data_IF_302933015698
#
_entry.id   IF_302933015698
#
_cell.length_a   1.000
_cell.length_b   1.000
_cell.length_c   1.000
_cell.angle_alpha   90.00
_cell.angle_beta   90.00
_cell.angle_gamma   90.00
#
_symmetry.space_group_name_H-M   'P 1'
#
loop_
_entity.id
_entity.type
_entity.pdbx_description
1 polymer ?
#
# COMPACT_ATOMS: atom_id res chain seq x y z
N UNK A 1 8.05 -3.62 27.02
CA UNK A 1 7.59 -4.17 26.09
C UNK A 1 8.32 -5.35 25.91
N UNK A 2 7.85 -6.37 25.69
CA UNK A 2 8.77 -7.97 25.69
C UNK A 2 8.99 -7.80 23.82
N UNK A 3 9.93 -8.43 23.41
CA UNK A 3 9.78 -8.66 22.19
C UNK A 3 8.96 -9.54 20.94
N UNK A 4 8.09 -10.42 21.84
CA UNK A 4 7.17 -11.35 21.76
C UNK A 4 6.11 -10.60 21.50
N UNK A 5 5.77 -8.82 21.90
CA UNK A 5 4.44 -8.29 21.24
C UNK A 5 5.09 -7.87 20.24
N UNK A 6 6.14 -7.56 19.36
CA UNK A 6 6.37 -6.75 18.51
C UNK A 6 6.34 -7.45 17.11
N UNK A 7 6.68 -8.88 17.57
CA UNK A 7 5.99 -9.81 16.49
C UNK A 7 5.02 -10.56 16.26
N UNK A 8 4.05 -9.82 17.02
CA UNK A 8 2.01 -10.28 16.86
C UNK A 8 2.05 -8.82 16.01
N UNK A 9 2.35 -7.87 15.48
CA UNK A 9 1.73 -6.90 14.97
C UNK A 9 1.29 -7.23 13.61
N UNK A 10 0.68 -7.36 12.55
CA UNK A 10 0.48 -7.42 11.63
C UNK A 10 1.59 -5.81 10.45
N UNK A 11 2.46 -6.29 9.87
CA UNK A 11 3.40 -5.27 8.91
C UNK A 11 2.21 -4.58 7.94
N UNK A 12 2.03 -3.50 8.02
CA UNK A 12 0.95 -3.10 6.74
C UNK A 12 1.73 -1.71 6.18
N UNK A 13 2.08 -1.87 4.75
CA UNK A 13 2.66 -1.08 3.82
C UNK A 13 1.95 -0.47 3.23
N UNK A 14 1.70 0.96 3.19
CA UNK A 14 0.41 1.83 2.53
C UNK A 14 1.48 2.55 1.46
N UNK A 15 1.16 2.84 0.63
CA UNK A 15 1.22 3.33 -0.71
C UNK A 15 0.25 4.53 -0.90
N UNK A 16 0.77 5.91 -0.62
CA UNK A 16 -0.39 7.01 -1.43
C UNK A 16 0.67 7.85 -2.09
N UNK A 17 -0.44 9.10 -2.58
CA UNK A 17 0.60 10.28 -3.29
C UNK A 17 -0.59 11.80 -3.03
N UNK A 18 0.00 12.52 -2.60
CA UNK A 18 0.26 13.58 -2.00
C UNK A 18 -1.01 14.00 -0.55
N UNK A 19 -0.68 12.54 0.54
CA UNK A 19 -1.51 12.47 1.70
C UNK A 19 -3.02 12.00 1.06
N UNK A 20 -3.09 11.34 -0.15
CA UNK A 20 -4.77 10.51 -0.66
C UNK A 20 -5.11 9.99 0.38
N UNK A 21 -4.46 9.03 1.08
CA UNK A 21 -4.76 7.87 2.10
C UNK A 21 -5.00 7.93 3.59
N UNK A 22 -4.44 9.92 4.03
CA UNK A 22 -4.85 10.21 5.08
C UNK A 22 -5.75 9.76 5.84
N UNK A 23 -7.06 10.40 5.59
CA UNK A 23 -8.48 10.03 6.36
C UNK A 23 -8.15 8.43 6.75
N UNK A 24 -8.12 7.54 5.52
CA UNK A 24 -8.11 6.54 5.76
C UNK A 24 -6.76 5.96 6.79
N UNK A 25 -5.37 6.81 7.02
CA UNK A 25 -4.61 5.98 7.54
C UNK A 25 -4.52 6.32 9.20
N UNK A 26 -5.26 7.77 9.47
CA UNK A 26 -5.58 8.26 10.70
C UNK A 26 -7.00 7.45 11.36
N UNK A 27 -7.61 6.43 10.57
CA UNK A 27 -9.08 5.79 11.04
C UNK A 27 -8.14 4.60 11.56
N UNK A 28 -6.72 4.16 10.52
CA UNK A 28 -6.42 2.92 11.21
C UNK A 28 -5.11 2.85 12.65
N UNK A 29 -4.40 4.42 12.61
CA UNK A 29 -4.33 4.82 13.69
C UNK A 29 -5.11 4.61 14.86
N UNK A 30 -5.98 5.06 14.89
CA UNK A 30 -7.28 5.57 16.16
C UNK A 30 -7.48 3.83 16.27
N UNK A 31 -8.01 2.98 15.40
CA UNK A 31 -8.82 2.18 15.54
C UNK A 31 -7.92 0.84 15.99
N UNK A 32 -6.96 0.57 15.15
CA UNK A 32 -5.82 -0.16 15.14
C UNK A 32 -4.68 -0.58 15.80
N UNK A 33 -4.44 0.41 16.94
CA UNK A 33 -3.50 0.75 17.66
C UNK A 33 -2.30 -0.54 17.74
N UNK A 34 -2.50 -1.06 18.68
CA UNK A 34 -1.45 -2.29 19.21
C UNK A 34 -1.26 -3.40 18.09
N UNK A 35 -1.97 -3.58 16.98
CA UNK A 35 -2.21 -4.50 16.08
C UNK A 35 -2.13 -4.28 15.07
N UNK A 36 -1.27 -3.49 14.52
CA UNK A 36 -0.55 -2.73 13.07
C UNK A 36 0.55 -2.13 13.26
N UNK A 37 1.80 -2.30 12.73
CA UNK A 37 2.81 -1.87 12.60
C UNK A 37 2.56 -1.20 10.85
N UNK A 38 2.45 0.32 11.01
CA UNK A 38 2.26 1.36 9.86
C UNK A 38 3.43 1.03 9.37
N UNK A 39 3.61 1.24 7.77
CA UNK A 39 4.55 1.84 7.41
C UNK A 39 4.30 2.74 5.61
N UNK A 40 4.47 3.78 5.78
CA UNK A 40 3.93 5.03 4.63
C UNK A 40 4.80 5.51 3.81
N UNK A 41 4.77 5.33 2.88
CA UNK A 41 5.35 5.97 1.53
C UNK A 41 4.31 6.36 0.71
N UNK A 42 5.24 7.69 0.72
CA UNK A 42 4.34 8.86 0.21
C UNK A 42 5.36 9.12 -1.24
N UNK A 43 4.56 9.34 -2.35
CA UNK A 43 5.07 9.79 -3.99
C UNK A 43 4.59 11.33 -4.05
N UNK A 44 5.13 12.13 -3.56
CA UNK A 44 4.39 13.75 -3.85
C UNK A 44 5.05 14.18 -4.98
N UNK A 45 5.71 13.39 -6.06
CA UNK A 45 6.03 14.26 -7.00
C UNK A 45 4.90 14.23 -8.20
N UNK A 46 5.18 15.58 -8.88
CA UNK A 46 4.30 15.61 -10.23
C UNK A 46 4.97 14.75 -11.09
N UNK A 47 3.98 13.58 -11.13
CA UNK A 47 4.03 12.70 -12.34
C UNK A 47 3.24 13.35 -13.74
N UNK A 48 4.59 12.66 -15.08
CA UNK A 48 3.42 12.77 -16.12
C UNK A 48 2.09 11.93 -16.11
N UNK A 49 1.41 12.41 -17.27
CA UNK A 49 0.12 11.14 -16.96
C UNK A 49 0.20 9.84 -17.47
N UNK A 50 1.22 9.38 -17.70
CA UNK A 50 1.45 8.21 -18.42
C UNK A 50 3.36 7.64 -17.70
N UNK A 51 3.31 6.81 -17.56
CA UNK A 51 4.93 6.08 -16.72
C UNK A 51 5.12 4.94 -17.62
N UNK A 52 6.51 5.59 -18.41
CA UNK A 52 6.73 4.06 -18.86
C UNK A 52 7.97 3.00 -18.24
N UNK A 53 8.49 3.88 -16.91
CA UNK A 53 9.33 3.28 -15.70
C UNK A 53 8.64 3.64 -14.64
N UNK A 54 8.07 2.85 -13.39
CA UNK A 54 7.85 3.39 -12.17
C UNK A 54 8.67 2.81 -11.02
N UNK A 55 9.90 2.30 -11.81
CA UNK A 55 11.26 2.01 -10.73
C UNK A 55 11.64 2.76 -9.92
N UNK A 56 11.41 4.42 -10.61
CA UNK A 56 12.02 4.78 -9.93
C UNK A 56 11.70 5.69 -7.93
N UNK A 57 10.00 5.04 -8.49
CA UNK A 57 9.02 5.60 -7.09
C UNK A 57 8.61 4.11 -6.35
N UNK A 58 8.85 3.11 -7.16
CA UNK A 58 8.29 1.96 -6.30
C UNK A 58 9.85 0.57 -5.56
N UNK A 59 9.55 0.98 -4.30
CA UNK A 59 10.89 -0.06 -4.06
C UNK A 59 10.81 -1.57 -5.04
N UNK A 60 12.02 -1.52 -5.17
CA UNK A 60 13.10 -2.87 -5.52
C UNK A 60 12.45 -4.41 -4.92
N UNK A 61 11.87 -4.25 -3.73
CA UNK A 61 11.13 -4.84 -2.93
C UNK A 61 10.34 -4.91 -1.72
N UNK A 62 9.86 -5.84 -1.35
CA UNK A 62 8.78 -5.27 -0.16
C UNK A 62 8.57 -6.57 0.43
N UNK A 63 8.44 -6.72 1.94
CA UNK A 63 8.33 -7.31 2.97
C UNK A 63 7.64 -6.73 4.24
N UNK A 64 6.30 -7.29 3.80
CA UNK A 64 5.06 -6.90 4.69
C UNK A 64 4.32 -8.07 4.40
N UNK A 65 3.34 -8.14 5.16
CA UNK A 65 1.88 -9.00 5.24
C UNK A 65 1.12 -8.36 4.43
N UNK A 66 0.60 -6.99 4.44
CA UNK A 66 -0.55 -6.47 3.37
C UNK A 66 0.06 -4.90 3.30
N UNK A 67 -0.24 -4.83 1.85
CA UNK A 67 -0.36 -3.73 0.92
C UNK A 67 -1.64 -2.98 1.17
N UNK A 68 -1.40 -2.07 0.92
CA UNK A 68 -2.84 -0.48 1.38
C UNK A 68 -2.33 -0.06 0.19
N UNK A 69 -2.96 0.40 -1.40
CA UNK A 69 -2.79 0.83 -2.33
C UNK A 69 -4.25 1.99 -2.13
N UNK A 70 -3.39 3.51 -1.80
CA UNK A 70 -4.20 4.95 -2.12
C UNK A 70 -3.25 5.45 -3.02
N UNK A 71 -2.42 4.85 -4.23
CA UNK A 71 -2.18 6.03 -5.00
C UNK A 71 -3.08 6.24 -6.21
N UNK A 72 -3.14 7.59 -6.80
CA UNK A 72 -3.99 7.77 -8.03
C UNK A 72 -3.44 7.67 -9.14
N UNK A 73 -2.31 7.80 -9.73
CA UNK A 73 -1.61 7.50 -10.94
C UNK A 73 -1.80 5.14 -10.91
N UNK A 74 -2.52 5.23 -12.47
CA UNK A 74 -2.79 3.69 -12.63
C UNK A 74 -1.61 3.20 -12.89
N UNK A 75 -0.45 3.72 -13.64
CA UNK A 75 0.51 2.59 -13.87
C UNK A 75 1.52 1.98 -12.64
N UNK A 76 1.58 3.21 -11.90
CA UNK A 76 2.25 3.11 -9.98
C UNK A 76 1.55 1.93 -9.38
N UNK A 77 -0.17 2.35 -9.53
CA UNK A 77 -1.00 1.25 -9.04
C UNK A 77 -0.98 -0.06 -9.33
N UNK A 78 -0.53 -0.64 -10.84
CA UNK A 78 -0.79 -1.74 -11.76
C UNK A 78 0.64 -2.39 -11.43
N UNK A 79 1.86 -1.35 -11.74
CA UNK A 79 3.05 -1.95 -11.06
C UNK A 79 3.33 -2.47 -9.86
N UNK A 80 2.80 -1.63 -8.64
CA UNK A 80 2.44 -2.32 -7.23
C UNK A 80 1.71 -3.53 -7.23
N UNK A 81 0.66 -3.83 -8.16
CA UNK A 81 0.35 -4.82 -7.82
C UNK A 81 0.66 -6.20 -8.71
N UNK A 82 1.41 -5.72 -9.82
CA UNK A 82 2.22 -6.91 -10.11
C UNK A 82 2.65 -7.13 -9.36
N UNK A 83 4.28 -6.33 -8.32
CA UNK A 83 5.22 -6.17 -7.41
C UNK A 83 4.17 -7.33 -6.22
N UNK A 84 3.09 -7.02 -5.97
CA UNK A 84 2.73 -7.72 -4.80
C UNK A 84 2.32 -9.07 -4.88
N UNK A 85 1.78 -9.18 -6.64
CA UNK A 85 1.36 -10.81 -6.85
C UNK A 85 2.52 -11.65 -7.18
N UNK A 86 3.55 -10.98 -7.76
CA UNK A 86 5.17 -11.88 -7.43
C UNK A 86 5.59 -12.25 -5.95
N UNK A 87 5.22 -11.46 -5.48
CA UNK A 87 5.67 -12.44 -3.68
C UNK A 87 4.33 -12.62 -2.98
N UNK A 88 3.53 -12.47 -3.75
CA UNK A 88 2.46 -13.28 -2.53
C UNK A 88 1.85 -12.52 -1.98
N UNK A 89 2.32 -11.24 -1.97
CA UNK A 89 1.34 -10.25 -0.84
C UNK A 89 0.18 -9.55 -1.17
N UNK A 90 -0.89 -9.91 -0.35
CA UNK A 90 -2.20 -9.56 -0.60
C UNK A 90 -2.20 -8.08 -0.47
N UNK A 91 -2.80 -7.47 -1.37
CA UNK A 91 -3.10 -5.92 -1.37
C UNK A 91 -4.59 -6.00 -1.95
N UNK A 92 -4.74 -4.18 -0.88
CA UNK A 92 -6.31 -3.93 -1.04
C UNK A 92 -6.15 -2.66 -1.64
N UNK A 93 -6.81 -2.34 -2.83
CA UNK A 93 -6.79 -1.47 -3.62
C UNK A 93 -8.00 -0.60 -3.58
N UNK A 94 -8.14 0.35 -2.33
CA UNK A 94 -9.18 1.44 -2.20
C UNK A 94 -9.64 2.02 -3.06
N UNK A 95 -11.20 2.10 -3.74
CA UNK A 95 -11.23 2.93 -4.37
C UNK A 95 -11.04 2.62 -5.63
N UNK A 96 -10.18 1.55 -6.29
CA UNK A 96 -10.12 1.15 -7.58
C UNK A 96 -10.80 0.09 -8.10
N UNK A 97 -10.93 0.18 -9.47
CA UNK A 97 -11.47 -0.83 -10.22
C UNK A 97 -10.37 -1.85 -10.76
N UNK A 98 -9.40 -2.00 -10.17
CA UNK A 98 -7.95 -2.46 -10.37
C UNK A 98 -8.21 -3.95 -10.39
N UNK A 99 -8.67 -4.94 -11.50
CA UNK A 99 -8.75 -6.76 -11.10
C UNK A 99 -7.47 -7.17 -11.35
N UNK A 100 -7.20 -8.15 -10.85
CA UNK A 100 -5.95 -8.87 -10.12
C UNK A 100 -5.81 -10.10 -9.36
N UNK A 101 -4.89 -10.88 -9.30
CA UNK A 101 -5.15 -12.31 -8.78
C UNK A 101 -4.33 -11.40 -7.41
N UNK A 102 -5.65 -11.85 -5.97
CA UNK A 102 -4.57 -11.15 -4.46
C UNK A 102 -4.54 -9.62 -4.53
N UNK A 103 -5.25 -9.10 -5.29
CA UNK A 103 -6.14 -7.78 -5.06
C UNK A 103 -7.34 -7.62 -4.68
N UNK A 104 -8.12 -7.10 -3.52
CA UNK A 104 -8.84 -6.94 -2.62
C UNK A 104 -9.56 -5.22 -2.92
N UNK A 105 -10.58 -5.03 -3.91
CA UNK A 105 -11.28 -3.79 -3.77
C UNK A 105 -12.54 -3.67 -3.34
N UNK A 106 -12.72 -3.17 -2.26
CA UNK A 106 -13.66 -3.20 -1.46
C UNK A 106 -14.68 -2.36 -2.21
N UNK A 107 -16.19 -2.55 -2.13
CA UNK A 107 -16.90 -1.80 -2.64
C UNK A 107 -17.01 -0.49 -2.68
N UNK A 108 -17.34 0.45 -2.38
CA UNK A 108 -17.71 1.66 -2.83
C UNK A 108 -19.36 1.88 -2.32
#
# INVERSE_FOLDING_TARGET
MSESDENRRQHVLIFQQNGSGKQKIAGLEKYGKDKFRLEIVDIDDVLPPVLDDTSDYLPADICCDLVLDFLKHSDLSTDLAALCAGKNIPMIASGKKTVGRGIVTPPT
#
